data_IF_820654126600
#
_entry.id   IF_820654126600
#
_cell.length_a   1.000
_cell.length_b   1.000
_cell.length_c   1.000
_cell.angle_alpha   90.00
_cell.angle_beta   90.00
_cell.angle_gamma   90.00
#
_symmetry.space_group_name_H-M   'P 1'
#
loop_
_entity.id
_entity.type
_entity.pdbx_description
1 polymer ?
#
# COMPACT_ATOMS: atom_id res chain seq x y z
N UNK A 1 88.46 60.60 57.87
CA UNK A 1 87.13 60.87 57.70
C UNK A 1 86.45 60.12 56.48
N UNK A 2 85.78 59.51 56.69
CA UNK A 2 84.66 58.30 56.09
C UNK A 2 83.82 58.95 54.53
N UNK A 3 84.18 58.50 53.53
CA UNK A 3 83.12 58.90 52.64
C UNK A 3 81.84 58.17 52.72
N UNK A 4 80.87 59.27 52.96
CA UNK A 4 79.37 58.99 52.58
C UNK A 4 79.20 57.90 51.00
N UNK A 5 79.05 56.62 50.95
CA UNK A 5 78.41 56.49 49.67
C UNK A 5 77.07 55.50 50.00
N UNK A 6 76.40 55.59 50.97
CA UNK A 6 75.53 54.54 51.64
C UNK A 6 74.10 54.24 51.34
N UNK A 7 73.65 56.12 51.11
CA UNK A 7 72.36 56.37 51.58
C UNK A 7 71.49 56.12 49.82
N UNK A 8 72.14 57.18 49.02
CA UNK A 8 71.39 57.84 47.69
C UNK A 8 70.71 56.40 46.86
N UNK A 9 71.37 54.91 47.15
CA UNK A 9 71.33 53.88 46.47
C UNK A 9 70.44 53.17 46.61
N UNK A 10 70.05 53.17 48.27
CA UNK A 10 68.69 52.65 49.25
C UNK A 10 67.72 53.28 48.70
N UNK A 11 67.09 54.20 48.94
CA UNK A 11 66.07 55.02 48.55
C UNK A 11 65.86 54.91 47.17
N UNK A 12 66.54 54.98 46.40
CA UNK A 12 66.45 54.59 44.84
C UNK A 12 65.61 52.99 44.83
N UNK A 13 66.31 52.32 45.23
CA UNK A 13 65.83 51.05 45.38
C UNK A 13 63.96 50.75 46.74
N UNK A 14 64.31 51.25 46.78
CA UNK A 14 62.83 51.57 48.07
C UNK A 14 61.61 51.94 46.87
N UNK A 15 62.23 53.02 46.26
CA UNK A 15 61.19 53.75 45.47
C UNK A 15 60.27 52.92 44.13
N UNK A 16 61.56 52.00 44.16
CA UNK A 16 61.06 51.26 42.73
C UNK A 16 60.42 49.90 43.33
N UNK A 17 60.58 49.35 44.64
CA UNK A 17 60.26 48.67 44.87
C UNK A 17 58.66 48.94 45.78
N UNK A 18 58.39 50.24 45.38
CA UNK A 18 57.02 50.64 46.10
C UNK A 18 56.36 50.81 44.82
N UNK A 19 56.41 51.14 43.81
CA UNK A 19 56.22 51.34 42.52
C UNK A 19 55.65 49.53 42.17
N UNK A 20 57.12 48.84 42.29
CA UNK A 20 56.57 47.15 41.82
C UNK A 20 54.79 46.86 42.54
N UNK A 21 55.57 47.41 43.59
CA UNK A 21 54.31 46.49 44.58
C UNK A 21 52.52 47.58 44.15
N UNK A 22 53.30 48.77 43.96
CA UNK A 22 51.80 49.14 43.66
C UNK A 22 51.16 49.01 41.97
N UNK A 23 52.27 48.14 41.50
CA UNK A 23 51.75 47.92 40.26
C UNK A 23 51.08 46.28 39.98
N UNK A 24 51.85 45.70 41.45
CA UNK A 24 51.02 44.39 41.31
C UNK A 24 49.65 44.29 41.92
N UNK A 25 49.83 45.51 42.78
CA UNK A 25 48.35 45.95 43.50
C UNK A 25 47.25 45.76 42.56
N UNK A 26 47.88 46.53 41.49
CA UNK A 26 46.88 47.23 40.17
C UNK A 26 46.49 46.50 39.74
N UNK A 27 47.20 45.23 39.39
CA UNK A 27 47.17 43.79 38.66
C UNK A 27 46.05 42.77 39.50
N UNK A 28 46.42 42.71 40.46
CA UNK A 28 45.31 41.85 41.88
C UNK A 28 44.03 42.51 41.59
N UNK A 29 43.81 43.54 41.62
CA UNK A 29 42.62 43.91 41.34
C UNK A 29 42.11 44.54 40.38
N UNK A 30 42.75 44.32 39.05
CA UNK A 30 42.01 43.93 37.74
C UNK A 30 41.76 42.22 37.79
N UNK A 31 42.83 41.78 38.09
CA UNK A 31 42.13 40.03 37.85
C UNK A 31 40.95 40.08 39.02
N UNK A 32 40.83 40.75 40.56
CA UNK A 32 39.90 40.43 41.00
C UNK A 32 38.27 41.04 40.26
N UNK A 33 38.66 41.95 39.57
CA UNK A 33 37.37 42.62 38.78
C UNK A 33 36.93 41.50 37.24
N UNK A 34 38.22 40.76 36.95
CA UNK A 34 37.77 40.00 35.92
C UNK A 34 37.05 38.98 36.53
N UNK A 35 37.95 38.50 37.99
CA UNK A 35 37.05 37.30 39.09
C UNK A 35 35.67 37.07 38.69
N UNK A 36 35.18 38.45 39.36
CA UNK A 36 33.74 39.17 39.63
C UNK A 36 33.13 38.88 37.87
N UNK A 37 33.44 39.59 37.26
CA UNK A 37 32.86 39.72 36.26
C UNK A 37 32.54 38.25 35.47
N UNK A 38 33.44 37.41 35.66
CA UNK A 38 33.15 36.31 35.08
C UNK A 38 32.02 35.41 35.97
N UNK A 39 32.67 35.56 37.43
CA UNK A 39 31.31 34.88 38.58
C UNK A 39 29.82 35.33 38.20
N UNK A 40 29.38 37.09 37.43
CA UNK A 40 28.32 37.42 37.04
C UNK A 40 27.75 36.51 36.03
N UNK A 41 28.64 36.55 35.11
CA UNK A 41 28.55 36.21 33.91
C UNK A 41 27.80 34.55 33.90
N UNK A 42 28.83 33.72 35.05
CA UNK A 42 28.36 32.40 35.37
C UNK A 42 27.17 32.18 36.13
N UNK A 43 26.85 32.87 36.71
CA UNK A 43 25.09 33.30 37.33
C UNK A 43 24.16 33.67 36.66
N UNK A 44 24.56 34.52 35.35
CA UNK A 44 23.37 35.11 34.59
C UNK A 44 23.10 34.11 33.96
N UNK A 45 24.33 33.40 33.05
CA UNK A 45 23.90 32.32 32.39
C UNK A 45 23.18 31.04 33.20
N UNK A 46 24.01 30.45 34.22
CA UNK A 46 22.85 29.79 34.88
C UNK A 46 21.47 29.93 35.28
N UNK A 47 20.94 31.29 35.20
CA UNK A 47 19.34 32.01 35.79
C UNK A 47 19.23 31.90 34.46
N UNK A 48 19.43 32.18 33.45
CA UNK A 48 18.90 32.04 31.81
C UNK A 48 18.62 30.84 31.82
N UNK A 49 19.74 29.71 31.82
CA UNK A 49 19.47 28.16 31.48
C UNK A 49 18.00 27.42 32.01
N UNK A 50 17.78 28.02 33.44
CA UNK A 50 16.88 27.58 34.55
C UNK A 50 15.77 28.25 34.18
N UNK A 51 15.98 29.80 33.54
CA UNK A 51 14.64 30.19 33.13
C UNK A 51 13.81 29.91 32.05
N UNK A 52 15.03 28.93 30.81
CA UNK A 52 14.28 28.33 29.71
C UNK A 52 14.32 26.87 29.27
N UNK A 53 14.74 26.41 30.43
CA UNK A 53 14.46 25.04 30.12
C UNK A 53 13.14 24.30 30.13
N UNK A 54 12.43 25.22 31.35
CA UNK A 54 10.99 24.57 31.19
C UNK A 54 9.90 25.03 30.05
N UNK A 55 10.41 26.15 29.11
CA UNK A 55 9.86 26.42 27.91
C UNK A 55 10.32 25.25 26.68
N UNK A 56 11.43 25.20 27.02
CA UNK A 56 12.20 23.83 26.03
C UNK A 56 11.24 22.40 26.05
N UNK A 57 11.65 22.49 27.47
CA UNK A 57 11.34 20.56 27.56
C UNK A 57 9.46 20.73 27.28
N UNK A 58 8.82 21.93 27.51
CA UNK A 58 6.78 22.24 27.26
C UNK A 58 6.98 22.46 25.75
N UNK A 59 7.80 23.06 25.05
CA UNK A 59 7.79 22.99 23.18
C UNK A 59 8.20 21.61 22.95
N UNK A 60 9.11 21.10 23.23
CA UNK A 60 9.48 19.91 22.84
C UNK A 60 8.75 18.48 23.04
N UNK A 61 7.80 18.80 23.72
CA UNK A 61 6.59 17.90 23.94
C UNK A 61 5.56 17.97 23.22
N UNK A 62 5.24 19.17 23.13
CA UNK A 62 4.14 20.04 22.16
C UNK A 62 3.99 19.38 20.62
N UNK A 63 5.89 19.71 20.75
CA UNK A 63 5.78 19.30 18.71
C UNK A 63 5.96 17.77 18.76
N UNK A 64 6.20 17.04 19.69
CA UNK A 64 6.19 15.37 19.93
C UNK A 64 4.48 15.41 19.62
N UNK A 65 4.10 15.34 21.01
CA UNK A 65 3.18 15.51 20.70
C UNK A 65 1.55 15.40 19.43
N UNK A 66 2.05 16.65 18.82
CA UNK A 66 1.69 17.43 17.36
C UNK A 66 1.80 15.70 16.47
N UNK A 67 2.90 15.76 16.27
CA UNK A 67 3.75 14.27 15.50
C UNK A 67 3.02 13.05 15.69
N UNK A 68 2.58 12.88 16.81
CA UNK A 68 1.90 11.93 17.60
C UNK A 68 0.50 11.58 16.61
N UNK A 69 0.12 12.51 16.84
CA UNK A 69 -1.50 12.78 16.81
C UNK A 69 -1.24 12.81 15.04
N UNK A 70 -0.66 13.87 14.38
CA UNK A 70 -0.83 13.34 12.87
C UNK A 70 -0.42 12.20 12.57
N UNK A 71 0.29 11.11 12.69
CA UNK A 71 1.15 9.67 12.63
C UNK A 71 -0.27 9.11 12.60
N UNK A 72 -0.73 9.17 14.13
CA UNK A 72 -2.07 8.66 13.71
C UNK A 72 -3.55 9.21 12.99
N UNK A 73 -3.57 10.35 12.96
CA UNK A 73 -4.67 10.78 11.79
C UNK A 73 -4.72 10.32 10.55
N UNK A 74 -3.05 9.90 9.94
CA UNK A 74 -2.93 9.57 8.93
C UNK A 74 -2.85 8.31 9.00
N UNK A 75 -2.89 7.18 9.55
CA UNK A 75 -2.71 5.51 10.24
C UNK A 75 -4.76 5.50 10.15
N UNK A 76 -5.34 6.02 10.65
CA UNK A 76 -6.48 6.41 10.79
C UNK A 76 -7.48 6.43 9.49
N UNK A 77 -7.13 7.85 8.42
CA UNK A 77 -7.55 7.44 7.29
C UNK A 77 -7.35 6.82 6.24
N UNK A 78 -6.00 5.72 6.04
CA UNK A 78 -5.64 4.68 5.40
C UNK A 78 -6.92 3.87 6.01
N UNK A 79 -7.07 4.08 7.25
CA UNK A 79 -8.39 2.52 7.17
C UNK A 79 -9.72 3.58 6.98
N UNK A 80 -10.14 4.18 6.80
CA UNK A 80 -11.41 4.73 6.48
C UNK A 80 -11.41 4.69 5.12
N UNK A 81 -10.44 4.94 4.65
CA UNK A 81 -10.85 4.92 3.06
C UNK A 81 -11.07 3.72 2.50
N UNK A 82 -9.90 2.25 3.65
CA UNK A 82 -10.24 1.32 3.29
C UNK A 82 -12.05 0.76 3.17
N UNK A 83 -12.79 1.21 4.15
CA UNK A 83 -14.24 0.73 4.37
C UNK A 83 -15.01 1.40 3.49
N UNK A 84 -14.73 2.83 2.95
CA UNK A 84 -15.56 3.69 1.67
C UNK A 84 -15.30 2.62 0.36
N UNK A 85 -13.88 2.27 0.40
CA UNK A 85 -13.89 1.30 -0.97
C UNK A 85 -13.84 0.36 -1.52
N UNK A 86 -14.43 -0.62 0.21
CA UNK A 86 -15.23 -2.03 0.66
C UNK A 86 -16.77 -1.42 0.04
N UNK A 87 -17.33 -0.09 0.75
CA UNK A 87 -18.53 0.32 0.04
C UNK A 87 -19.05 0.17 -1.00
N UNK A 88 -18.09 0.89 -1.59
CA UNK A 88 -17.88 0.94 -3.33
C UNK A 88 -18.21 -0.06 -3.91
N UNK A 89 -17.49 -1.03 -4.07
CA UNK A 89 -17.44 -2.34 -4.46
C UNK A 89 -18.45 -3.09 -4.24
N UNK A 90 -19.07 -3.16 -2.70
CA UNK A 90 -19.98 -3.85 -2.29
C UNK A 90 -21.31 -3.40 -3.13
N UNK A 91 -21.29 -1.85 -3.73
CA UNK A 91 -22.37 -1.31 -4.58
C UNK A 91 -22.63 -2.35 -5.77
N UNK A 92 -21.38 -2.41 -6.28
CA UNK A 92 -21.26 -3.00 -7.66
C UNK A 92 -21.53 -3.92 -8.03
N UNK A 93 -20.56 -5.08 -6.55
CA UNK A 93 -21.06 -6.66 -6.41
C UNK A 93 -22.31 -6.98 -6.74
N UNK A 94 -23.12 -6.21 -5.33
CA UNK A 94 -25.02 -6.01 -5.37
C UNK A 94 -25.65 -5.86 -6.87
N UNK A 95 -24.81 -5.09 -7.07
CA UNK A 95 -25.68 -4.84 -8.69
C UNK A 95 -25.65 -5.97 -9.94
N UNK A 96 -24.13 -6.69 -9.99
CA UNK A 96 -23.78 -7.88 -10.70
C UNK A 96 -23.73 -7.01 -12.19
N UNK A 97 -22.96 -8.19 -12.59
CA UNK A 97 -21.82 -8.12 -14.09
C UNK A 97 -22.26 -7.94 -15.34
N UNK A 98 -23.81 -7.85 -15.14
CA UNK A 98 -24.89 -7.57 -16.54
C UNK A 98 -24.67 -6.06 -17.03
N UNK A 99 -24.78 -5.06 -16.22
CA UNK A 99 -24.16 -3.78 -16.76
C UNK A 99 -23.45 -3.36 -17.10
N UNK A 100 -22.48 -3.78 -16.24
CA UNK A 100 -20.54 -3.53 -16.44
C UNK A 100 -19.85 -4.02 -15.49
N UNK A 101 -19.52 -5.20 -16.79
CA UNK A 101 -18.79 -6.09 -15.95
C UNK A 101 -17.17 -5.95 -16.04
N UNK A 102 -16.46 -5.18 -16.64
CA UNK A 102 -15.07 -4.29 -16.12
C UNK A 102 -15.29 -3.53 -14.84
N UNK A 103 -16.38 -2.83 -14.80
CA UNK A 103 -16.33 -2.09 -13.25
C UNK A 103 -16.90 -3.25 -11.94
N UNK A 104 -17.28 -4.29 -12.72
CA UNK A 104 -17.58 -5.13 -11.52
C UNK A 104 -16.08 -6.16 -11.52
N UNK A 105 -15.06 -6.47 -12.50
CA UNK A 105 -13.76 -7.03 -12.18
C UNK A 105 -13.17 -6.00 -11.55
N UNK A 106 -13.30 -4.94 -11.81
CA UNK A 106 -12.55 -4.11 -10.40
C UNK A 106 -12.84 -3.82 -9.19
N UNK A 107 -14.03 -3.86 -8.89
CA UNK A 107 -14.79 -3.73 -7.71
C UNK A 107 -14.15 -5.15 -7.29
N UNK A 108 -13.90 -6.09 -7.42
CA UNK A 108 -13.85 -7.57 -7.47
C UNK A 108 -12.16 -7.09 -6.57
N UNK A 109 -11.44 -6.62 -7.89
CA UNK A 109 -9.94 -6.42 -7.23
C UNK A 109 -9.80 -5.84 -6.03
N UNK A 110 -10.39 -4.92 -5.90
CA UNK A 110 -10.97 -3.72 -4.95
C UNK A 110 -10.89 -4.21 -3.75
N UNK A 111 -11.62 -5.69 -3.56
CA UNK A 111 -12.24 -6.46 -2.26
C UNK A 111 -11.39 -7.07 -1.99
N UNK A 112 -10.15 -8.07 -2.94
CA UNK A 112 -9.17 -9.07 -2.92
C UNK A 112 -7.82 -8.14 -2.17
N UNK A 113 -7.83 -6.73 -2.72
CA UNK A 113 -6.59 -5.76 -2.44
C UNK A 113 -7.21 -5.53 -0.57
N UNK A 114 -8.57 -5.22 -0.47
CA UNK A 114 -9.22 -5.03 0.92
C UNK A 114 -8.71 -6.51 1.86
N UNK A 115 -8.91 -7.67 1.54
CA UNK A 115 -8.34 -8.65 2.23
C UNK A 115 -7.05 -8.84 2.73
N UNK A 116 -6.61 -8.54 1.75
CA UNK A 116 -4.68 -8.53 1.52
C UNK A 116 -4.15 -7.33 3.06
N UNK A 117 -4.87 -6.47 2.53
CA UNK A 117 -4.35 -5.07 3.33
C UNK A 117 -4.85 -5.62 5.04
N UNK A 118 -5.92 -5.79 5.21
CA UNK A 118 -6.06 -6.45 6.54
C UNK A 118 -5.69 -7.92 6.88
N UNK A 119 -5.27 -8.54 6.49
CA UNK A 119 -4.99 -10.37 6.67
C UNK A 119 -3.41 -9.44 6.92
N UNK A 120 -2.83 -8.83 6.24
CA UNK A 120 -1.36 -7.99 6.35
C UNK A 120 -1.39 -7.32 7.72
N UNK A 121 -2.47 -6.61 8.35
CA UNK A 121 -2.26 -5.46 9.53
C UNK A 121 -3.43 -6.28 10.58
N UNK A 122 -2.55 -6.98 10.98
CA UNK A 122 -3.58 -7.87 12.42
C UNK A 122 -3.53 -7.07 13.35
N UNK A 123 -2.94 -5.72 13.87
CA UNK A 123 -3.14 -4.83 14.42
C UNK A 123 -4.76 -4.86 15.24
N UNK A 124 -5.40 -5.10 14.15
CA UNK A 124 -6.70 -4.94 15.07
C UNK A 124 -7.90 -5.89 15.53
N UNK A 125 -8.45 -6.25 16.72
CA UNK A 125 -9.23 -6.67 16.87
C UNK A 125 -10.68 -6.79 16.05
N UNK A 126 -11.09 -5.55 15.41
CA UNK A 126 -12.31 -5.90 14.40
C UNK A 126 -11.85 -6.23 13.33
N UNK A 127 -10.85 -6.65 13.14
CA UNK A 127 -10.55 -7.09 11.67
C UNK A 127 -11.07 -8.07 11.01
N UNK A 128 -11.19 -8.85 11.70
CA UNK A 128 -12.19 -10.65 11.09
C UNK A 128 -13.32 -10.14 11.21
N UNK A 129 -14.20 -9.37 11.28
CA UNK A 129 -15.18 -9.16 10.72
C UNK A 129 -15.79 -8.69 9.95
N UNK A 130 -14.88 -7.62 9.47
CA UNK A 130 -14.23 -6.78 8.15
C UNK A 130 -13.82 -7.85 7.29
N UNK A 131 -12.95 -9.02 7.62
CA UNK A 131 -12.22 -9.97 6.57
C UNK A 131 -13.66 -11.09 6.34
N UNK A 132 -14.72 -11.49 7.39
CA UNK A 132 -15.33 -12.12 7.23
C UNK A 132 -16.44 -11.72 6.06
N UNK A 133 -16.55 -10.54 6.42
CA UNK A 133 -17.91 -9.74 4.81
C UNK A 133 -16.77 -9.52 3.77
N UNK A 134 -15.68 -8.90 3.52
CA UNK A 134 -15.55 -8.92 1.97
C UNK A 134 -15.17 -10.32 1.32
N UNK A 135 -15.16 -11.56 2.76
CA UNK A 135 -14.78 -12.85 1.52
C UNK A 135 -16.11 -13.37 1.25
N UNK A 136 -17.11 -13.36 2.43
CA UNK A 136 -18.54 -13.70 1.71
C UNK A 136 -18.98 -12.64 0.51
N UNK A 137 -18.63 -11.25 0.20
CA UNK A 137 -18.87 -10.75 -0.68
C UNK A 137 -17.81 -11.14 -2.26
N UNK A 138 -16.92 -11.26 -1.75
CA UNK A 138 -15.81 -12.38 -3.15
C UNK A 138 -16.66 -13.50 -2.96
N UNK A 139 -17.12 -14.58 -2.44
CA UNK A 139 -18.02 -15.88 -3.04
C UNK A 139 -18.85 -15.42 -3.53
N UNK A 140 -20.08 -14.56 -3.13
CA UNK A 140 -21.15 -13.89 -3.76
C UNK A 140 -21.14 -13.42 -5.10
N UNK A 141 -19.64 -12.89 -5.15
CA UNK A 141 -19.01 -11.94 -6.60
C UNK A 141 -18.86 -13.24 -7.67
N UNK A 142 -17.98 -14.29 -7.47
CA UNK A 142 -18.23 -15.55 -8.14
C UNK A 142 -19.42 -16.79 -8.69
N UNK A 143 -20.32 -16.24 -7.60
CA UNK A 143 -20.78 -17.10 -7.56
C UNK A 143 -21.91 -16.12 -9.10
N UNK A 144 -22.63 -14.73 -8.85
CA UNK A 144 -22.81 -14.14 -9.78
C UNK A 144 -21.97 -14.28 -10.95
N UNK A 145 -20.45 -14.17 -11.12
CA UNK A 145 -20.12 -14.44 -12.67
C UNK A 145 -20.28 -16.03 -13.04
N UNK A 146 -20.36 -16.76 -12.44
CA UNK A 146 -20.80 -18.33 -12.91
C UNK A 146 -22.14 -18.54 -13.15
N UNK A 147 -23.01 -17.55 -12.51
CA UNK A 147 -24.77 -17.86 -13.10
C UNK A 147 -24.50 -17.10 -14.32
N UNK A 148 -24.05 -15.67 -14.72
CA UNK A 148 -23.63 -15.00 -15.98
C UNK A 148 -23.35 -15.38 -17.06
N UNK A 149 -22.35 -16.65 -16.65
CA UNK A 149 -21.55 -17.39 -17.56
C UNK A 149 -21.84 -18.54 -18.56
N UNK A 150 -23.14 -18.81 -17.26
CA UNK A 150 -23.73 -20.23 -17.78
C UNK A 150 -25.16 -19.34 -18.46
N UNK A 151 -25.87 -18.04 -18.35
CA UNK A 151 -26.95 -18.01 -18.97
C UNK A 151 -26.49 -17.42 -20.33
N UNK A 152 -25.13 -17.15 -20.16
CA UNK A 152 -24.63 -16.37 -21.89
C UNK A 152 -24.24 -18.48 -22.55
N UNK A 153 -23.65 -18.79 -21.74
CA UNK A 153 -23.71 -20.27 -22.51
C UNK A 153 -25.45 -20.83 -22.77
N UNK A 154 -25.85 -20.99 -22.47
CA UNK A 154 -27.36 -21.54 -22.40
C UNK A 154 -28.43 -20.44 -24.09
N UNK A 155 -27.76 -19.25 -23.48
CA UNK A 155 -28.23 -18.09 -24.77
C UNK A 155 -27.68 -18.74 -26.06
N UNK A 156 -26.08 -18.65 -25.92
CA UNK A 156 -25.80 -18.54 -27.56
C UNK A 156 -25.22 -20.57 -28.00
N UNK A 157 -25.61 -20.90 -26.73
CA UNK A 157 -25.10 -22.93 -27.47
C UNK A 157 -26.80 -23.76 -27.69
N UNK A 158 -27.37 -23.10 -28.74
CA UNK A 158 -28.38 -23.78 -29.43
C UNK A 158 -28.02 -24.54 -30.13
N UNK A 159 -28.50 -26.18 -30.13
CA UNK A 159 -28.76 -27.35 -31.07
C UNK A 159 -28.10 -26.53 -32.64
N UNK A 160 -27.53 -26.90 -33.33
CA UNK A 160 -27.24 -26.83 -34.33
C UNK A 160 -28.53 -27.52 -35.34
N UNK A 161 -29.55 -26.88 -35.85
CA UNK A 161 -30.96 -27.21 -36.61
C UNK A 161 -30.66 -28.77 -37.86
N UNK A 162 -31.01 -29.55 -37.63
CA UNK A 162 -30.79 -30.53 -38.67
C UNK A 162 -30.62 -30.16 -39.94
N UNK A 163 -31.36 -29.37 -40.44
CA UNK A 163 -31.48 -28.79 -41.86
C UNK A 163 -30.28 -27.51 -42.51
N UNK A 164 -28.90 -27.48 -41.32
CA UNK A 164 -28.25 -26.63 -41.00
C UNK A 164 -27.11 -27.19 -41.34
N UNK A 165 -26.62 -28.41 -40.84
CA UNK A 165 -25.90 -30.24 -40.68
C UNK A 165 -26.02 -30.26 -42.35
N UNK A 166 -26.96 -30.43 -42.73
CA UNK A 166 -27.00 -30.74 -44.02
C UNK A 166 -26.50 -29.90 -45.22
N UNK A 167 -26.79 -28.52 -44.99
CA UNK A 167 -26.34 -27.59 -46.13
C UNK A 167 -24.48 -27.81 -45.75
N UNK A 168 -24.14 -28.17 -44.86
CA UNK A 168 -22.63 -28.04 -44.53
C UNK A 168 -22.15 -29.41 -45.42
N UNK A 169 -22.74 -30.23 -45.67
CA UNK A 169 -22.62 -31.90 -46.55
C UNK A 169 -22.06 -31.17 -47.99
N UNK A 170 -20.67 -31.36 -48.52
CA UNK A 170 -20.53 -31.74 -49.74
C UNK A 170 -21.55 -32.38 -50.81
N UNK A 171 -22.06 -32.06 -52.09
CA UNK A 171 -23.12 -32.12 -52.51
C UNK A 171 -23.27 -34.03 -52.60
N UNK A 172 -22.83 -34.44 -52.76
CA UNK A 172 -22.59 -35.84 -52.79
C UNK A 172 -23.14 -36.40 -51.50
N UNK A 173 -23.30 -36.13 -50.64
CA UNK A 173 -23.63 -36.61 -49.34
C UNK A 173 -25.59 -36.17 -48.59
N UNK A 174 -25.36 -35.03 -49.33
CA UNK A 174 -27.17 -34.81 -48.95
C UNK A 174 -28.26 -35.77 -49.76
N UNK A 175 -29.37 -36.49 -48.85
CA UNK A 175 -30.28 -36.88 -49.43
C UNK A 175 -30.87 -36.49 -50.25
N UNK A 176 -30.76 -36.95 -51.67
CA UNK A 176 -31.27 -36.90 -52.68
C UNK A 176 -32.53 -37.36 -52.47
N UNK A 177 -33.67 -36.25 -52.78
CA UNK A 177 -35.30 -36.49 -52.51
C UNK A 177 -35.86 -37.26 -53.69
N UNK A 178 -35.41 -38.71 -54.01
CA UNK A 178 -35.51 -38.99 -55.16
C UNK A 178 -34.75 -40.87 -54.91
N UNK A 179 -35.99 -41.34 -54.65
CA UNK A 179 -35.66 -42.83 -54.72
C UNK A 179 -34.95 -43.77 -54.26
N UNK A 180 -35.39 -45.30 -53.91
CA UNK A 180 -34.70 -46.72 -53.14
C UNK A 180 -33.80 -47.36 -53.91
N UNK A 181 -32.97 -47.41 -53.72
CA UNK A 181 -32.35 -48.45 -53.87
C UNK A 181 -30.94 -49.30 -53.34
N UNK A 182 -30.74 -50.26 -53.01
CA UNK A 182 -30.93 -51.48 -51.73
C UNK A 182 -29.53 -51.77 -51.92
N UNK A 183 -28.58 -51.62 -50.97
CA UNK A 183 -27.33 -52.58 -50.65
C UNK A 183 -27.39 -52.31 -49.11
N UNK A 184 -26.78 -53.60 -48.44
CA UNK A 184 -27.11 -54.37 -47.50
C UNK A 184 -25.30 -54.16 -46.88
N UNK A 185 -25.09 -53.13 -46.08
CA UNK A 185 -24.13 -53.22 -44.62
C UNK A 185 -24.60 -52.74 -43.09
N UNK A 186 -24.69 -53.97 -42.06
CA UNK A 186 -24.98 -53.53 -40.79
C UNK A 186 -25.24 -51.91 -40.51
N UNK A 187 -26.31 -51.06 -40.86
CA UNK A 187 -26.25 -49.73 -41.44
C UNK A 187 -26.00 -49.07 -39.38
N UNK A 188 -26.07 -49.72 -38.22
CA UNK A 188 -25.67 -49.24 -37.02
C UNK A 188 -24.12 -49.24 -36.63
N UNK A 189 -23.31 -49.89 -37.27
CA UNK A 189 -21.79 -50.02 -36.43
C UNK A 189 -21.01 -48.53 -37.76
N UNK A 190 -21.45 -48.47 -38.82
CA UNK A 190 -21.12 -47.46 -39.80
C UNK A 190 -21.60 -45.96 -39.43
N UNK A 191 -22.90 -45.85 -38.61
CA UNK A 191 -23.41 -44.62 -38.21
C UNK A 191 -22.87 -44.46 -36.92
N UNK A 192 -22.58 -45.42 -36.03
CA UNK A 192 -22.26 -44.98 -34.48
C UNK A 192 -20.53 -44.43 -34.62
N UNK A 193 -19.96 -45.47 -35.84
CA UNK A 193 -18.40 -45.19 -36.10
C UNK A 193 -17.77 -42.78 -36.48
N UNK A 194 -19.71 -43.18 -37.17
CA UNK A 194 -19.19 -41.64 -37.97
C UNK A 194 -19.83 -40.33 -37.06
N UNK A 195 -20.73 -40.62 -35.98
CA UNK A 195 -21.20 -40.06 -34.61
C UNK A 195 -20.59 -40.05 -33.75
N UNK A 196 -19.38 -41.07 -33.71
CA UNK A 196 -18.41 -40.90 -33.06
C UNK A 196 -17.18 -39.88 -33.11
N UNK A 197 -17.18 -39.89 -34.72
CA UNK A 197 -16.00 -39.07 -35.34
C UNK A 197 -16.56 -37.72 -35.38
N UNK A 198 -18.06 -37.47 -35.40
CA UNK A 198 -18.64 -36.07 -35.59
C UNK A 198 -18.20 -35.45 -33.83
N UNK A 199 -18.63 -36.17 -33.24
CA UNK A 199 -18.67 -35.78 -32.08
C UNK A 199 -17.46 -35.20 -31.09
N UNK A 200 -16.33 -36.10 -31.43
CA UNK A 200 -14.94 -36.16 -31.26
C UNK A 200 -14.28 -34.55 -32.24
N UNK A 201 -14.77 -34.10 -33.43
CA UNK A 201 -14.66 -32.82 -34.17
C UNK A 201 -15.07 -31.70 -33.54
N UNK A 202 -16.83 -32.05 -32.93
CA UNK A 202 -17.25 -30.84 -32.27
C UNK A 202 -16.92 -30.66 -31.10
N UNK A 203 -16.24 -31.38 -29.99
CA UNK A 203 -15.54 -31.56 -28.95
C UNK A 203 -14.44 -30.63 -28.82
N UNK A 204 -13.38 -30.84 -30.31
CA UNK A 204 -11.76 -30.96 -30.43
C UNK A 204 -12.51 -28.95 -30.97
N UNK A 205 -13.49 -28.70 -31.80
CA UNK A 205 -13.89 -27.62 -32.46
C UNK A 205 -14.42 -26.75 -31.01
N UNK A 206 -15.09 -26.89 -29.92
CA UNK A 206 -15.50 -26.61 -28.88
C UNK A 206 -14.16 -26.03 -27.96
N UNK A 207 -13.43 -27.04 -28.18
CA UNK A 207 -11.95 -26.67 -26.73
C UNK A 207 -11.29 -25.68 -27.62
N UNK A 208 -10.99 -25.91 -28.93
CA UNK A 208 -9.56 -25.02 -29.47
C UNK A 208 -10.70 -23.45 -29.71
N UNK A 209 -12.28 -23.18 -29.47
CA UNK A 209 -12.52 -22.29 -29.25
C UNK A 209 -12.30 -21.23 -27.99
N UNK A 210 -12.74 -22.35 -26.78
CA UNK A 210 -11.95 -21.49 -25.64
C UNK A 210 -10.70 -21.62 -25.28
N UNK A 211 -9.66 -22.24 -25.99
CA UNK A 211 -7.79 -22.30 -25.97
C UNK A 211 -7.69 -20.67 -26.73
N UNK A 212 -8.67 -20.67 -27.79
CA UNK A 212 -8.06 -19.30 -28.45
C UNK A 212 -8.57 -18.40 -27.83
N UNK A 213 -9.68 -18.18 -26.78
CA UNK A 213 -10.06 -16.89 -26.46
C UNK A 213 -9.13 -16.56 -25.07
N UNK A 214 -8.76 -17.45 -24.55
CA UNK A 214 -7.73 -17.60 -23.22
C UNK A 214 -6.24 -17.38 -23.73
N UNK A 215 -6.02 -17.13 -24.81
CA UNK A 215 -4.06 -16.98 -25.79
C UNK A 215 -4.00 -15.37 -26.12
N UNK A 216 -5.46 -15.06 -25.74
CA UNK A 216 -5.56 -13.73 -26.66
C UNK A 216 -6.26 -12.38 -25.09
N UNK A 217 -5.41 -12.84 -24.36
CA UNK A 217 -5.72 -11.55 -23.19
C UNK A 217 -4.72 -11.99 -22.58
#
# INVERSE_FOLDING_TARGET
MGIPIRAAGVDNLSDKAAMMRESLQKSQSITDNMVSMLGSFDHRLSALETAMRPTQIRTHAIRRAHENIDKTLKAANVILNRFDLSREAESKIIRGPHEDLEGYLEAIENLRSNIRFFTNNKSFKSSDGVLSHANNLLSKAISKLEHEFKQLLSSYSKPVEPDRLYECLPNSLRPSSGSPETNAKNPSSIMIESLQKMLFIILLSSFHLVCCHCYMI
#
